data_IF_132718829490
#
_entry.id   IF_132718829490
#
_cell.length_a   1.000
_cell.length_b   1.000
_cell.length_c   1.000
_cell.angle_alpha   90.00
_cell.angle_beta   90.00
_cell.angle_gamma   90.00
#
_symmetry.space_group_name_H-M   'P 1'
#
loop_
_entity.id
_entity.type
_entity.pdbx_description
1 polymer ?
#
# COMPACT_ATOMS: atom_id res chain seq x y z
N UNK A 1 11.71 28.86 17.90
CA UNK A 1 12.30 28.29 16.94
C UNK A 1 11.02 26.72 17.15
N UNK A 2 10.65 26.63 16.30
CA UNK A 2 9.25 25.46 16.68
C UNK A 2 10.14 24.05 16.45
N UNK A 3 9.68 23.19 16.99
CA UNK A 3 10.17 22.06 17.32
C UNK A 3 11.63 21.57 17.51
N UNK A 4 12.34 22.70 17.74
CA UNK A 4 13.51 23.06 18.01
C UNK A 4 15.00 21.93 16.76
N UNK A 5 13.91 22.44 15.45
CA UNK A 5 13.98 22.35 14.36
C UNK A 5 13.78 20.72 13.60
N UNK A 6 12.91 19.83 15.01
CA UNK A 6 12.52 18.00 14.62
C UNK A 6 11.45 18.15 14.26
N UNK A 7 10.74 17.57 13.57
CA UNK A 7 9.50 17.13 12.78
C UNK A 7 8.51 17.76 13.44
N UNK A 8 8.13 19.16 12.97
CA UNK A 8 6.99 20.28 13.45
C UNK A 8 5.50 19.51 13.55
N UNK A 9 5.22 18.42 12.59
CA UNK A 9 4.07 17.91 12.46
C UNK A 9 3.90 17.34 13.81
N UNK A 10 4.49 16.66 14.27
CA UNK A 10 4.94 15.89 15.46
C UNK A 10 4.86 16.33 16.23
N UNK A 11 5.95 17.07 16.55
CA UNK A 11 6.29 18.31 17.35
C UNK A 11 5.63 19.32 17.93
N UNK A 12 4.56 19.83 17.31
CA UNK A 12 3.62 21.26 17.69
C UNK A 12 1.98 20.92 16.73
N UNK A 13 1.74 19.64 16.63
CA UNK A 13 0.70 18.87 15.84
C UNK A 13 0.69 17.33 16.25
N UNK A 14 -0.03 16.77 15.99
CA UNK A 14 -0.78 15.43 16.06
C UNK A 14 -0.18 14.42 15.19
N UNK A 15 0.98 14.70 14.02
CA UNK A 15 0.93 14.39 13.48
C UNK A 15 0.04 13.90 11.55
N UNK A 16 0.31 12.57 11.27
CA UNK A 16 -0.71 12.40 10.15
C UNK A 16 -2.28 11.90 11.26
N UNK A 17 -3.54 12.27 10.34
CA UNK A 17 -4.54 11.80 10.63
C UNK A 17 -4.20 9.90 10.37
N UNK A 18 -5.33 10.03 11.19
CA UNK A 18 -5.47 7.91 11.62
C UNK A 18 -5.68 6.75 10.09
N UNK A 19 -6.07 7.92 9.47
CA UNK A 19 -6.69 7.51 7.99
C UNK A 19 -5.19 6.93 7.24
N UNK A 20 -4.59 8.14 6.79
CA UNK A 20 -3.43 7.79 6.25
C UNK A 20 -2.94 6.99 6.86
N UNK A 21 -2.51 7.11 8.24
CA UNK A 21 -1.95 6.06 9.16
C UNK A 21 -2.34 4.83 9.06
N UNK A 22 -3.62 4.34 8.74
CA UNK A 22 -4.32 3.30 8.70
C UNK A 22 -3.37 2.10 7.19
N UNK A 23 -3.38 2.74 6.30
CA UNK A 23 -2.70 2.69 4.94
C UNK A 23 -1.40 1.99 5.82
N UNK A 24 -0.34 3.03 6.10
CA UNK A 24 1.00 2.99 6.52
C UNK A 24 0.81 1.86 7.44
N UNK A 25 0.25 1.64 8.74
CA UNK A 25 0.27 0.74 9.32
C UNK A 25 -0.05 -1.31 8.48
N UNK A 26 -1.19 -0.83 7.69
CA UNK A 26 -1.53 -2.19 6.99
C UNK A 26 -0.28 -2.39 6.64
N UNK A 27 0.28 -1.91 5.50
CA UNK A 27 1.60 -2.53 5.28
C UNK A 27 2.72 -2.90 6.00
N UNK A 28 2.70 -2.29 7.42
CA UNK A 28 3.75 -2.70 8.31
C UNK A 28 3.15 -4.04 8.94
N UNK A 29 1.95 -4.47 9.18
CA UNK A 29 1.59 -5.24 10.02
C UNK A 29 1.81 -6.46 8.83
N UNK A 30 1.54 -6.58 7.21
CA UNK A 30 1.80 -7.31 5.97
C UNK A 30 3.23 -8.04 5.97
N UNK A 31 3.87 -6.60 6.01
CA UNK A 31 5.26 -7.25 5.92
C UNK A 31 6.06 -7.90 7.74
N UNK A 32 5.45 -7.51 8.38
CA UNK A 32 5.59 -8.58 10.10
C UNK A 32 5.16 -9.71 9.42
N UNK A 33 4.08 -10.29 9.06
CA UNK A 33 3.16 -11.67 9.16
C UNK A 33 4.04 -11.97 7.96
N UNK A 34 4.94 -11.62 6.72
CA UNK A 34 5.44 -12.19 6.13
C UNK A 34 7.10 -12.28 6.41
N UNK A 35 7.46 -11.22 7.00
CA UNK A 35 8.81 -11.56 7.79
C UNK A 35 8.99 -12.50 8.88
N UNK A 36 7.89 -13.09 9.63
CA UNK A 36 7.65 -14.30 10.70
C UNK A 36 7.11 -15.20 9.81
N UNK A 37 6.78 -15.67 8.69
CA UNK A 37 6.29 -16.99 8.05
C UNK A 37 7.33 -17.29 7.37
N UNK A 38 8.27 -16.42 6.47
CA UNK A 38 8.83 -17.07 5.55
C UNK A 38 10.69 -16.84 5.85
N UNK A 39 11.55 -17.36 5.13
CA UNK A 39 12.82 -17.22 5.35
C UNK A 39 13.54 -16.00 4.12
N UNK A 40 13.99 -15.26 4.92
CA UNK A 40 14.73 -14.44 3.72
C UNK A 40 16.14 -13.73 3.30
N UNK A 41 16.95 -13.80 2.75
CA UNK A 41 18.05 -13.31 2.64
C UNK A 41 18.60 -11.98 3.37
N UNK A 42 19.40 -11.62 3.99
CA UNK A 42 19.70 -10.63 4.48
C UNK A 42 19.90 -8.71 3.38
N UNK A 43 18.47 -8.70 2.87
CA UNK A 43 18.76 -7.77 1.98
C UNK A 43 17.75 -6.96 2.55
N UNK A 44 17.40 -5.85 1.63
CA UNK A 44 16.07 -5.23 1.55
C UNK A 44 15.11 -5.65 0.52
N UNK A 45 14.03 -5.42 1.20
CA UNK A 45 13.16 -5.91 0.12
C UNK A 45 11.99 -5.25 0.12
N UNK A 46 10.72 -5.44 -0.59
CA UNK A 46 9.60 -4.33 -0.84
C UNK A 46 8.86 -5.41 -1.16
N UNK A 47 7.50 -4.90 -0.45
CA UNK A 47 6.51 -5.70 -0.71
C UNK A 47 6.12 -5.96 -1.76
N UNK A 48 5.39 -7.52 -2.30
CA UNK A 48 5.12 -8.09 -3.54
C UNK A 48 3.84 -6.84 -4.10
N UNK A 49 3.87 -6.40 -5.05
CA UNK A 49 2.79 -5.17 -5.41
C UNK A 49 1.12 -5.63 -5.39
N UNK A 50 1.14 -6.61 -5.38
CA UNK A 50 -0.20 -7.55 -4.94
C UNK A 50 -0.49 -7.18 -3.46
N UNK A 51 -0.19 -7.08 -2.62
CA UNK A 51 -0.24 -6.58 -1.52
C UNK A 51 -0.24 -5.45 -1.16
N UNK A 52 -0.05 -4.37 -1.97
CA UNK A 52 0.36 -3.16 -2.17
C UNK A 52 -1.08 -2.65 -2.85
N UNK A 53 -1.75 -3.00 -3.78
CA UNK A 53 -3.27 -2.84 -4.36
C UNK A 53 -3.88 -3.38 -3.30
N UNK A 54 -3.64 -4.53 -1.94
CA UNK A 54 -5.12 -5.04 -1.31
C UNK A 54 -4.74 -3.74 -0.32
N UNK A 55 -3.77 -3.10 0.15
CA UNK A 55 -3.68 -2.48 0.80
C UNK A 55 -4.79 -0.93 0.45
N UNK A 56 -4.78 -0.98 -0.76
CA UNK A 56 -5.09 0.39 -1.41
C UNK A 56 -6.71 -0.26 -1.57
N UNK A 57 -7.29 -1.21 -1.26
CA UNK A 57 -8.56 -1.50 -1.70
C UNK A 57 -8.84 -2.19 -0.25
N UNK A 58 -8.52 -2.15 0.76
CA UNK A 58 -9.13 -1.88 1.97
C UNK A 58 -9.64 -1.02 2.30
N UNK A 59 -8.86 -0.04 1.71
CA UNK A 59 -9.61 1.99 2.60
C UNK A 59 -10.75 1.99 1.60
N UNK A 60 -11.13 1.72 0.35
CA UNK A 60 -12.02 2.53 -0.52
C UNK A 60 -13.20 2.40 0.22
N UNK A 61 -13.19 1.23 0.53
CA UNK A 61 -14.82 1.26 1.14
C UNK A 61 -15.12 2.29 2.12
N UNK A 62 -14.27 3.08 2.97
CA UNK A 62 -14.19 4.48 3.87
C UNK A 62 -14.51 5.74 2.65
N UNK A 63 -14.26 5.25 1.46
CA UNK A 63 -14.68 6.72 0.74
C UNK A 63 -16.09 6.72 -0.25
N UNK A 64 -16.73 5.51 0.13
CA UNK A 64 -17.80 4.53 -0.57
C UNK A 64 -17.09 4.62 -2.29
N UNK A 65 -16.10 4.39 -2.53
CA UNK A 65 -15.37 4.83 -3.87
C UNK A 65 -15.51 3.14 -4.47
N UNK A 66 -16.12 3.20 -5.38
CA UNK A 66 -16.70 2.18 -6.48
C UNK A 66 -15.68 1.81 -7.43
N UNK A 67 -14.46 0.60 -7.25
CA UNK A 67 -13.47 0.30 -8.48
C UNK A 67 -14.53 -1.10 -9.37
N UNK A 68 -14.29 -1.00 -10.38
CA UNK A 68 -14.58 -1.43 -11.97
C UNK A 68 -13.80 -2.48 -12.03
N UNK A 69 -14.53 -3.55 -11.87
CA UNK A 69 -13.79 -4.59 -12.65
C UNK A 69 -13.48 -4.87 -13.97
N UNK A 70 -12.56 -5.21 -14.25
CA UNK A 70 -12.05 -5.33 -15.92
C UNK A 70 -12.70 -6.64 -16.41
N UNK A 71 -13.99 -7.07 -17.42
CA UNK A 71 -13.90 -7.99 -18.11
C UNK A 71 -12.69 -8.76 -18.34
N UNK A 72 -12.86 -10.46 -18.57
CA UNK A 72 -11.52 -10.76 -19.24
C UNK A 72 -11.24 -10.52 -20.38
N UNK A 73 -11.80 -10.23 -21.10
CA UNK A 73 -11.33 -9.60 -22.74
C UNK A 73 -10.12 -8.56 -22.49
N UNK A 74 -11.26 -7.29 -21.56
CA UNK A 74 -10.07 -6.21 -21.37
C UNK A 74 -9.04 -6.79 -20.96
N UNK A 75 -8.63 -7.49 -19.57
CA UNK A 75 -7.72 -7.90 -18.77
C UNK A 75 -6.78 -8.72 -19.88
N UNK A 76 -6.98 -9.58 -21.01
CA UNK A 76 -6.16 -10.23 -22.27
C UNK A 76 -5.69 -8.88 -22.93
N UNK A 77 -6.48 -7.98 -23.45
CA UNK A 77 -5.86 -6.62 -24.00
C UNK A 77 -5.26 -6.44 -23.61
N UNK A 78 -5.18 -5.97 -22.12
CA UNK A 78 -3.73 -5.30 -21.91
C UNK A 78 -2.79 -6.41 -21.15
N UNK A 79 -2.64 -7.17 -20.85
CA UNK A 79 -1.97 -8.29 -20.52
C UNK A 79 -1.92 -8.27 -19.21
N UNK A 80 -2.90 -8.02 -18.18
CA UNK A 80 -3.23 -8.43 -16.94
C UNK A 80 -4.35 -9.45 -16.16
N UNK A 81 -4.20 -10.00 -15.21
CA UNK A 81 -5.22 -11.10 -14.68
C UNK A 81 -6.16 -9.88 -13.86
N UNK A 82 -7.69 -10.36 -14.11
CA UNK A 82 -8.43 -9.63 -13.79
C UNK A 82 -8.23 -9.02 -12.40
N UNK A 83 -8.00 -10.10 -11.63
CA UNK A 83 -7.61 -9.37 -9.96
C UNK A 83 -6.39 -8.90 -9.82
N UNK A 84 -5.19 -8.25 -10.85
CA UNK A 84 -4.04 -7.83 -10.59
C UNK A 84 -2.90 -8.82 -10.33
N UNK A 85 -1.52 -8.14 -10.40
CA UNK A 85 -1.28 -6.70 -10.11
C UNK A 85 -1.54 -5.98 -11.70
N UNK A 86 -1.95 -4.97 -11.29
CA UNK A 86 -2.48 -4.16 -12.65
C UNK A 86 -1.56 -3.15 -13.41
N UNK A 87 -0.04 -3.30 -12.63
CA UNK A 87 1.02 -2.47 -13.55
C UNK A 87 2.19 -3.02 -13.28
N UNK A 88 3.42 -3.21 -14.45
CA UNK A 88 4.57 -3.35 -13.96
C UNK A 88 5.19 -2.77 -12.38
N UNK A 89 6.63 -3.40 -12.49
CA UNK A 89 7.69 -3.33 -11.22
C UNK A 89 7.87 -1.90 -11.14
N UNK A 90 8.11 -1.32 -12.15
CA UNK A 90 9.05 0.01 -12.50
C UNK A 90 7.84 1.33 -12.18
N UNK A 91 6.38 0.82 -12.47
CA UNK A 91 5.69 2.05 -12.79
C UNK A 91 5.50 2.66 -11.17
N UNK A 92 5.69 4.32 -11.61
CA UNK A 92 6.14 4.99 -10.16
C UNK A 92 4.30 5.70 -9.62
N UNK A 93 3.23 5.17 -9.93
CA UNK A 93 2.45 4.70 -8.91
C UNK A 93 1.09 4.36 -9.76
#
# INVERSE_FOLDING_TARGET
>A
VLAEGRLVNLGCATGHPSFVMSASFTNQVLAQIELAKEEHENKVFVLPKVLDEEVARLHLGRFNAKVTTLSKEQADYIGVDVNGPFKPDHYRY
#
